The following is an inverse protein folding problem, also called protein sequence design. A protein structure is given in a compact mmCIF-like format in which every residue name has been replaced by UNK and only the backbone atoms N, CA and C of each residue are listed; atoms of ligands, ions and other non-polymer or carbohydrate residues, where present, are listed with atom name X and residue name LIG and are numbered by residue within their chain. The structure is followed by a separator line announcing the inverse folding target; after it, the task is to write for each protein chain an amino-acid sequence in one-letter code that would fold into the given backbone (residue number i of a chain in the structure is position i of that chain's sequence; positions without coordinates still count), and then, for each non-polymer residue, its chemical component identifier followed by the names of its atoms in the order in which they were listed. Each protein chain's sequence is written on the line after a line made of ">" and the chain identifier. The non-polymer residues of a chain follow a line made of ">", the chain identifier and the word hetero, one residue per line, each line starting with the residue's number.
data_IF_722195916772
#
_entry.id   IF_722195916772
#
_cell.length_a   1.000
_cell.length_b   1.000
_cell.length_c   1.000
_cell.angle_alpha   90.00
_cell.angle_beta   90.00
_cell.angle_gamma   90.00
#
_symmetry.space_group_name_H-M   'P 1'
#
loop_
_entity.id
_entity.type
_entity.pdbx_description
1 polymer ?
#
# COMPACT_ATOMS: atom_id res chain seq x y z
N UNK A 1 -19.75 22.85 11.93
CA UNK A 1 -18.45 22.98 11.71
C UNK A 1 -17.53 24.12 11.48
N UNK A 2 -16.80 24.04 12.51
CA UNK A 2 -16.42 25.34 12.02
C UNK A 2 -14.99 24.94 11.35
N UNK A 3 -14.54 25.97 10.03
CA UNK A 3 -13.31 25.85 9.37
C UNK A 3 -12.45 25.36 10.45
N UNK A 4 -11.33 24.13 10.03
CA UNK A 4 -10.21 24.16 11.11
C UNK A 4 -9.06 24.68 10.43
N UNK A 5 -8.06 25.43 11.51
CA UNK A 5 -7.24 26.51 10.79
C UNK A 5 -6.07 25.40 10.08
N UNK A 6 -5.53 25.76 9.56
CA UNK A 6 -4.54 25.61 8.17
C UNK A 6 -3.59 26.44 8.11
N UNK A 7 -2.66 25.65 7.76
CA UNK A 7 -1.36 26.67 7.44
C UNK A 7 -0.71 25.91 6.29
N UNK A 8 0.06 26.69 5.18
CA UNK A 8 0.70 26.52 3.84
C UNK A 8 1.89 26.57 4.35
N UNK A 9 2.30 25.01 3.58
CA UNK A 9 3.72 24.17 3.99
C UNK A 9 4.59 24.35 2.33
N UNK A 10 5.78 24.58 2.21
CA UNK A 10 6.40 24.72 0.83
C UNK A 10 7.33 23.42 0.84
N UNK A 11 7.25 22.42 0.01
CA UNK A 11 8.10 21.36 0.28
C UNK A 11 9.13 21.74 -1.03
N UNK A 12 10.35 21.21 -1.08
CA UNK A 12 11.61 21.44 -2.06
C UNK A 12 12.46 19.96 -1.96
N UNK A 13 11.75 19.28 -0.97
CA UNK A 13 12.45 17.74 -0.92
C UNK A 13 12.09 16.77 -0.68
N UNK A 14 12.20 15.84 0.15
CA UNK A 14 11.05 14.34 -0.13
C UNK A 14 9.81 15.19 0.08
N UNK A 15 9.63 15.56 0.85
CA UNK A 15 8.04 15.76 0.58
C UNK A 15 7.41 16.67 -0.17
N UNK A 16 7.82 16.29 -1.22
CA UNK A 16 7.47 16.73 -2.38
C UNK A 16 6.43 15.33 -3.03
N UNK A 17 7.19 14.42 -2.64
CA UNK A 17 6.58 12.92 -2.86
C UNK A 17 5.30 12.72 -1.62
N UNK A 18 4.06 12.77 -2.79
CA UNK A 18 2.39 12.77 -1.81
C UNK A 18 2.79 11.76 -0.95
N UNK A 19 2.75 10.25 -0.89
CA UNK A 19 3.00 9.58 0.14
C UNK A 19 3.41 10.14 1.56
N UNK A 20 4.85 10.32 1.49
CA UNK A 20 5.82 10.80 2.38
C UNK A 20 5.23 12.07 2.81
N UNK A 21 4.75 13.23 2.74
CA UNK A 21 4.35 14.01 3.53
C UNK A 21 3.11 14.18 3.60
N UNK A 22 2.35 12.60 3.56
CA UNK A 22 0.69 12.24 4.01
C UNK A 22 0.85 11.66 5.10
N UNK A 23 2.08 10.36 5.01
CA UNK A 23 2.40 9.61 6.11
C UNK A 23 2.60 10.42 7.78
N UNK A 24 3.22 11.72 7.59
CA UNK A 24 3.27 12.28 8.44
C UNK A 24 2.62 13.24 8.47
N UNK A 25 1.59 14.25 7.65
CA UNK A 25 0.67 15.04 7.87
C UNK A 25 -1.05 14.54 6.82
N UNK A 26 -1.66 13.22 7.24
CA UNK A 26 -2.77 13.21 6.91
C UNK A 26 -3.77 14.20 6.14
N UNK A 27 -3.76 15.05 6.60
CA UNK A 27 -4.18 16.37 5.91
C UNK A 27 -4.05 17.45 4.91
N UNK A 28 -2.71 16.72 4.71
CA UNK A 28 -1.85 17.25 3.38
C UNK A 28 -2.67 17.45 2.11
N UNK A 29 -3.40 18.60 2.25
CA UNK A 29 -3.37 18.65 0.25
C UNK A 29 -2.76 19.45 -0.21
N UNK A 30 -2.46 19.16 -2.24
CA UNK A 30 -1.60 20.22 -2.55
C UNK A 30 -2.47 21.14 -3.17
N UNK A 31 -1.96 22.20 -3.47
CA UNK A 31 -2.21 23.65 -3.89
C UNK A 31 -1.99 23.74 -5.23
N UNK A 32 -0.68 23.76 -5.21
CA UNK A 32 0.34 23.67 -6.28
C UNK A 32 0.99 23.92 -6.82
N UNK A 33 2.72 23.51 -8.02
CA UNK A 33 3.78 23.71 -7.96
C UNK A 33 4.08 25.26 -7.61
N UNK A 34 5.04 25.86 -7.12
CA UNK A 34 5.36 27.09 -6.74
C UNK A 34 7.19 27.37 -6.76
N UNK A 35 7.50 28.63 -7.03
CA UNK A 35 9.15 29.25 -7.20
C UNK A 35 9.15 30.31 -6.21
N UNK A 36 10.23 29.74 -5.20
CA UNK A 36 10.74 30.59 -4.33
C UNK A 36 12.26 31.48 -4.81
N UNK A 37 11.86 32.27 -5.37
CA UNK A 37 12.64 33.48 -5.78
C UNK A 37 13.87 33.84 -4.70
N UNK A 38 14.69 34.17 -4.61
CA UNK A 38 16.15 34.37 -3.71
C UNK A 38 16.55 33.10 -2.92
N UNK A 39 16.19 32.24 -2.97
CA UNK A 39 16.43 30.98 -2.37
C UNK A 39 16.97 30.08 -3.38
N UNK A 40 17.61 29.05 -3.07
CA UNK A 40 18.55 28.30 -3.07
C UNK A 40 18.64 26.80 -2.80
N UNK A 41 18.14 25.50 -3.35
CA UNK A 41 18.26 24.01 -2.78
C UNK A 41 19.64 23.37 -2.72
N UNK A 42 20.04 23.13 -1.56
CA UNK A 42 21.63 22.40 -1.29
C UNK A 42 21.34 20.97 -0.82
N UNK A 43 21.96 19.92 -0.91
CA UNK A 43 22.11 19.11 -0.78
C UNK A 43 23.62 18.71 0.35
N UNK A 44 23.24 19.53 1.80
CA UNK A 44 24.23 19.34 2.42
C UNK A 44 23.75 19.43 4.16
N UNK A 45 22.46 19.21 4.48
CA UNK A 45 21.78 18.72 5.75
C UNK A 45 22.32 17.17 6.47
N UNK A 46 23.26 17.10 7.22
CA UNK A 46 23.36 15.93 7.88
C UNK A 46 22.21 15.13 8.01
N UNK A 47 22.46 13.31 7.81
CA UNK A 47 21.28 13.26 8.37
C UNK A 47 21.78 11.78 9.32
N UNK A 48 20.75 11.33 10.03
CA UNK A 48 21.01 10.19 11.00
C UNK A 48 21.66 8.83 10.25
N UNK A 49 21.26 8.73 9.19
CA UNK A 49 21.96 7.49 8.12
C UNK A 49 22.89 7.73 7.86
N UNK A 50 23.70 8.66 8.11
CA UNK A 50 25.16 9.52 7.78
C UNK A 50 24.81 10.15 6.42
N UNK A 51 23.58 10.19 5.76
CA UNK A 51 24.12 10.72 4.42
C UNK A 51 23.49 12.27 4.12
N UNK A 52 23.43 13.11 3.38
CA UNK A 52 23.14 14.65 3.24
C UNK A 52 21.60 14.78 3.21
N UNK A 53 20.88 15.30 3.64
CA UNK A 53 19.69 15.58 2.91
C UNK A 53 19.26 16.98 1.68
N UNK A 54 18.39 17.33 1.64
CA UNK A 54 17.86 18.53 0.94
C UNK A 54 18.01 19.25 2.15
N UNK A 55 18.82 20.61 1.52
CA UNK A 55 18.52 21.85 2.56
C UNK A 55 17.83 23.45 1.25
N UNK A 56 17.63 24.68 1.79
CA UNK A 56 17.16 25.32 1.08
C UNK A 56 18.05 26.40 2.20
N UNK A 57 18.47 27.52 1.13
CA UNK A 57 19.34 28.31 1.55
C UNK A 57 18.97 29.95 1.20
N UNK A 58 18.95 31.25 1.26
CA UNK A 58 19.11 32.40 1.05
C UNK A 58 20.03 32.69 -0.19
N UNK A 59 19.53 32.95 -1.53
CA UNK A 59 20.72 33.15 -2.62
C UNK A 59 19.85 34.22 -3.58
N UNK A 60 20.67 35.43 -3.22
CA UNK A 60 19.26 36.26 -4.26
C UNK A 60 19.44 36.29 -5.47
N UNK A 61 20.43 35.37 -6.43
CA UNK A 61 20.41 35.09 -7.87
C UNK A 61 19.31 33.44 -7.66
N UNK A 62 19.05 32.86 -6.55
CA UNK A 62 18.56 31.37 -6.58
C UNK A 62 17.01 31.27 -6.96
N UNK A 63 16.75 30.17 -7.27
CA UNK A 63 15.00 30.18 -8.02
C UNK A 63 14.67 28.44 -7.07
N UNK A 64 14.38 28.06 -5.59
CA UNK A 64 14.35 27.21 -5.78
C UNK A 64 12.48 26.88 -6.28
N UNK A 65 12.52 25.09 -6.64
CA UNK A 65 11.31 24.85 -7.53
C UNK A 65 10.70 24.20 -5.96
N UNK A 66 9.41 23.78 -5.65
CA UNK A 66 8.91 23.20 -4.89
C UNK A 66 7.39 22.93 -5.28
N UNK A 67 6.49 22.56 -4.13
CA UNK A 67 4.97 22.02 -4.19
C UNK A 67 4.55 23.01 -2.91
N UNK A 68 3.77 23.80 -2.67
CA UNK A 68 2.36 24.41 -1.77
C UNK A 68 1.72 23.43 -1.48
N UNK A 69 1.33 22.63 -0.03
CA UNK A 69 0.45 22.31 0.52
C UNK A 69 -0.37 23.14 1.82
N UNK A 70 -1.86 23.03 1.35
CA UNK A 70 -2.85 23.09 2.53
C UNK A 70 -2.42 21.94 3.59
N UNK A 71 -1.93 22.49 5.16
CA UNK A 71 -2.05 21.01 5.87
C UNK A 71 -2.74 21.83 7.32
N UNK A 72 -4.09 20.80 7.82
CA UNK A 72 -5.01 21.69 9.50
C UNK A 72 -3.18 21.81 10.08
N UNK A 73 -3.85 22.19 10.60
CA UNK A 73 -2.95 22.84 12.24
C UNK A 73 -2.56 22.00 13.02
N UNK A 74 -3.39 20.92 13.20
CA UNK A 74 -3.71 19.83 14.00
C UNK A 74 -1.75 18.63 13.99
N UNK A 75 -1.71 18.78 12.25
CA UNK A 75 -0.66 18.06 11.70
C UNK A 75 0.72 19.06 11.96
N UNK A 76 0.98 20.04 12.61
CA UNK A 76 1.93 20.89 12.59
C UNK A 76 2.54 20.16 13.52
N UNK A 77 2.73 19.67 14.92
CA UNK A 77 3.90 18.85 15.28
C UNK A 77 4.41 17.83 14.99
N UNK A 78 2.97 17.07 14.29
CA UNK A 78 3.87 15.88 13.58
C UNK A 78 5.12 16.05 12.71
N UNK A 79 4.62 16.67 11.70
CA UNK A 79 5.52 17.59 10.74
C UNK A 79 7.21 18.10 11.25
N UNK A 80 6.56 19.19 12.48
CA UNK A 80 7.91 19.59 13.00
C UNK A 80 8.98 18.38 13.74
N UNK A 81 8.29 17.40 14.34
CA UNK A 81 8.92 16.11 14.93
C UNK A 81 9.81 15.24 13.37
N UNK A 82 9.27 15.27 12.34
CA UNK A 82 9.86 14.85 11.13
C UNK A 82 10.96 15.53 10.58
N UNK A 83 11.12 16.53 11.07
CA UNK A 83 12.09 17.82 10.29
C UNK A 83 13.62 17.78 11.33
N UNK A 84 13.81 16.75 12.32
CA UNK A 84 14.85 17.15 13.09
C UNK A 84 15.92 18.06 12.83
N UNK A 85 16.23 18.72 13.60
CA UNK A 85 17.55 19.81 13.44
C UNK A 85 17.22 20.72 12.49
N UNK A 86 15.78 20.96 11.73
CA UNK A 86 15.99 22.29 10.77
C UNK A 86 14.78 22.98 11.66
N UNK A 87 14.82 24.26 11.38
CA UNK A 87 14.43 25.59 11.59
C UNK A 87 13.15 25.38 10.83
N UNK A 88 12.02 26.05 11.58
CA UNK A 88 10.86 26.41 10.21
C UNK A 88 11.03 27.89 10.41
N UNK A 89 10.65 28.40 8.94
CA UNK A 89 10.75 29.94 8.76
C UNK A 89 9.51 30.28 7.62
N UNK A 90 8.89 30.84 7.87
CA UNK A 90 7.76 31.84 6.99
C UNK A 90 8.31 32.96 6.26
N UNK A 91 7.81 32.54 4.55
CA UNK A 91 8.59 33.63 3.40
C UNK A 91 7.11 33.91 2.88
N UNK A 92 6.95 34.54 2.26
CA UNK A 92 6.19 35.05 1.21
C UNK A 92 6.10 34.49 -0.95
N UNK A 93 5.24 34.00 -0.84
CA UNK A 93 5.27 32.87 -2.38
C UNK A 93 3.72 33.96 -2.70
N UNK A 94 3.73 34.87 -3.60
CA UNK A 94 2.23 35.24 -4.23
C UNK A 94 1.87 35.97 -3.30
N UNK A 95 2.58 36.56 -2.61
CA UNK A 95 1.59 37.86 -1.53
C UNK A 95 0.67 36.64 -0.55
N UNK A 96 1.31 35.48 0.07
CA UNK A 96 0.89 34.79 0.88
C UNK A 96 2.16 33.86 1.75
N UNK A 97 1.52 34.24 3.05
CA UNK A 97 2.72 33.68 3.95
C UNK A 97 2.61 31.95 4.16
N UNK A 98 4.21 31.89 3.41
CA UNK A 98 4.29 29.94 3.44
C UNK A 98 5.31 29.72 4.34
N UNK A 99 5.18 28.93 5.37
CA UNK A 99 5.98 27.98 6.11
C UNK A 99 7.60 26.91 5.27
N UNK A 100 8.10 27.06 5.59
CA UNK A 100 9.05 25.95 4.99
C UNK A 100 10.38 25.74 5.99
N UNK A 101 11.32 24.81 6.18
CA UNK A 101 12.52 24.47 6.96
C UNK A 101 13.86 24.83 6.54
N UNK A 102 14.11 25.17 6.93
CA UNK A 102 15.95 25.39 6.51
C UNK A 102 17.19 24.74 7.49
N UNK A 103 18.01 24.36 7.67
CA UNK A 103 19.10 23.81 8.12
C UNK A 103 20.00 25.14 8.21
N UNK A 104 20.56 25.41 9.39
CA UNK A 104 21.83 26.67 9.76
C UNK A 104 22.45 25.93 9.87
N UNK A 105 22.82 24.74 10.31
CA UNK A 105 24.39 24.18 11.16
C UNK A 105 25.35 24.12 9.82
N UNK A 106 26.49 23.49 10.14
CA UNK A 106 27.42 22.93 9.19
C UNK A 106 27.23 22.22 7.81
N UNK A 107 27.39 22.44 6.79
CA UNK A 107 27.30 21.80 5.92
C UNK A 107 27.71 20.61 5.86
N UNK A 108 26.90 19.33 5.73
CA UNK A 108 27.46 17.79 5.28
C UNK A 108 28.03 17.67 4.19
N UNK A 109 29.08 17.04 4.37
CA UNK A 109 30.29 16.69 3.12
C UNK A 109 29.56 15.42 2.16
N UNK A 110 29.11 14.28 2.72
CA UNK A 110 28.47 13.06 2.23
C UNK A 110 27.34 13.55 1.44
N UNK A 111 27.36 12.68 -0.02
CA UNK A 111 26.29 12.25 -0.65
C UNK A 111 24.65 11.88 -0.13
N UNK A 112 24.04 12.22 -1.05
CA UNK A 112 22.89 11.92 -0.48
C UNK A 112 22.69 10.47 -1.03
N UNK A 113 21.93 9.37 -0.43
CA UNK A 113 21.75 8.18 -0.71
C UNK A 113 20.64 7.88 -1.87
N UNK A 114 20.75 7.17 -2.92
CA UNK A 114 19.90 6.89 -3.88
C UNK A 114 18.21 7.33 -3.95
N UNK A 115 18.05 6.30 -3.10
CA UNK A 115 16.78 6.24 -2.65
C UNK A 115 15.95 7.59 -2.27
N UNK A 116 16.56 8.39 -1.99
CA UNK A 116 16.27 9.94 -1.16
C UNK A 116 15.93 10.50 -1.99
N UNK A 117 17.27 10.82 -3.16
CA UNK A 117 16.97 11.79 -4.48
C UNK A 117 16.00 10.88 -5.31
N UNK A 118 15.60 9.75 -5.62
CA UNK A 118 15.23 9.09 -6.17
C UNK A 118 13.33 9.35 -6.11
N UNK A 119 12.97 9.66 -4.26
CA UNK A 119 11.85 9.93 -3.57
C UNK A 119 11.61 11.26 -3.83
N UNK A 120 12.21 12.72 -3.78
CA UNK A 120 12.59 13.73 -4.24
C UNK A 120 12.15 13.93 -5.56
N UNK A 121 13.00 13.20 -6.57
CA UNK A 121 12.70 13.19 -7.99
C UNK A 121 11.07 12.88 -8.32
N UNK A 122 10.77 11.48 -8.37
CA UNK A 122 9.42 11.10 -8.17
C UNK A 122 8.31 12.24 -7.81
N UNK A 123 8.27 12.43 -6.43
CA UNK A 123 7.54 13.46 -6.17
C UNK A 123 7.50 14.63 -6.95
N UNK A 124 8.20 15.55 -6.78
CA UNK A 124 8.67 16.40 -8.11
C UNK A 124 7.96 16.08 -9.24
N UNK A 125 8.50 15.59 -10.16
CA UNK A 125 7.72 14.94 -11.62
C UNK A 125 6.41 14.67 -11.61
N UNK A 126 5.74 14.13 -10.43
CA UNK A 126 4.36 13.88 -10.22
C UNK A 126 3.67 15.37 -9.74
N UNK A 127 4.39 15.93 -9.26
CA UNK A 127 3.64 18.08 -9.89
C UNK A 127 3.94 18.47 -10.84
N UNK A 128 5.19 18.45 -11.82
CA UNK A 128 5.07 18.66 -13.30
C UNK A 128 6.18 20.07 -13.04
N UNK A 129 7.60 19.50 -11.99
CA UNK A 129 8.29 19.90 -11.98
C UNK A 129 10.04 19.18 -12.51
N UNK A 130 10.38 19.59 -13.50
CA UNK A 130 11.54 18.61 -14.34
C UNK A 130 12.79 19.38 -14.01
N UNK A 131 13.31 20.15 -13.10
CA UNK A 131 14.66 20.52 -12.68
C UNK A 131 14.55 21.21 -11.07
N UNK A 132 14.96 20.33 -10.32
CA UNK A 132 14.82 20.34 -9.37
C UNK A 132 16.40 20.47 -7.96
N UNK A 133 17.38 20.45 -8.63
CA UNK A 133 18.21 20.07 -7.66
C UNK A 133 19.38 20.50 -8.17
N UNK A 134 20.88 20.72 -6.81
CA UNK A 134 21.91 20.79 -7.75
C UNK A 134 22.59 19.59 -7.71
N UNK A 135 23.65 19.67 -8.39
CA UNK A 135 24.26 18.42 -8.67
C UNK A 135 24.87 17.61 -7.81
N UNK A 136 24.20 16.91 -6.58
CA UNK A 136 25.08 15.94 -5.68
C UNK A 136 24.48 14.95 -6.53
N UNK A 137 25.53 13.86 -6.72
CA UNK A 137 25.17 12.58 -7.63
C UNK A 137 24.95 11.78 -5.93
N UNK A 138 24.25 11.19 -6.42
CA UNK A 138 23.49 10.48 -5.10
C UNK A 138 24.58 8.77 -4.63
N UNK A 139 24.81 8.54 -3.78
CA UNK A 139 25.64 7.32 -3.49
C UNK A 139 24.47 5.85 -3.41
N UNK A 140 24.66 5.03 -3.69
CA UNK A 140 24.27 3.75 -3.36
C UNK A 140 24.04 3.81 -1.76
N UNK A 141 22.59 3.63 -1.22
CA UNK A 141 22.37 2.99 0.64
C UNK A 141 23.45 1.41 0.91
N UNK A 142 24.02 1.61 1.57
CA UNK A 142 24.67 0.53 2.00
C UNK A 142 23.92 -0.50 2.49
N UNK A 143 22.57 -0.35 3.25
CA UNK A 143 21.55 -1.55 3.43
C UNK A 143 21.32 -2.17 2.40
N UNK A 144 20.16 -1.41 1.87
CA UNK A 144 19.80 -1.70 0.10
C UNK A 144 20.22 -1.07 -0.90
N UNK A 145 20.95 -1.05 -1.77
CA UNK A 145 21.53 -0.39 -2.46
C UNK A 145 20.99 -0.46 -3.65
N UNK A 146 20.39 0.38 -4.35
CA UNK A 146 19.18 0.48 -5.73
C UNK A 146 17.80 0.57 -5.52
N UNK A 147 17.70 0.70 -4.17
CA UNK A 147 16.47 1.10 -3.53
C UNK A 147 15.50 2.11 -4.10
N UNK A 148 14.49 2.02 -4.84
CA UNK A 148 13.80 3.50 -5.32
C UNK A 148 12.09 3.04 -4.68
N UNK A 149 11.50 4.08 -4.83
CA UNK A 149 9.77 4.37 -4.77
C UNK A 149 9.59 3.68 -5.95
N UNK A 150 8.17 3.06 -5.56
CA UNK A 150 7.71 2.27 -6.86
C UNK A 150 6.68 3.02 -6.81
N UNK A 151 6.28 3.29 -8.99
CA UNK A 151 5.08 4.11 -9.49
C UNK A 151 4.30 3.09 -9.98
N UNK A 152 3.12 3.16 -10.78
CA UNK A 152 1.98 2.13 -11.61
C UNK A 152 2.47 1.50 -12.40
N UNK A 153 3.67 2.33 -13.32
CA UNK A 153 4.52 1.73 -13.96
C UNK A 153 5.07 0.76 -13.83
N UNK A 154 5.58 0.52 -12.42
CA UNK A 154 6.13 -0.94 -12.12
C UNK A 154 5.29 -1.93 -11.39
N UNK A 155 3.97 -1.67 -12.01
CA UNK A 155 2.59 -2.99 -11.44
C UNK A 155 3.29 -4.32 -12.16
N UNK A 156 3.78 -4.42 -13.82
CA UNK A 156 4.11 -5.60 -14.26
C UNK A 156 5.19 -6.14 -13.44
N UNK A 157 6.14 -5.56 -13.29
CA UNK A 157 7.60 -5.81 -12.87
C UNK A 157 7.49 -6.37 -10.94
N UNK A 158 6.74 -5.49 -10.23
CA UNK A 158 6.50 -6.52 -9.24
C UNK A 158 5.23 -7.31 -9.00
N UNK A 159 4.61 -7.71 -10.24
CA UNK A 159 3.64 -8.82 -10.78
C UNK A 159 4.36 -10.35 -10.98
N UNK A 160 5.39 -9.92 -11.66
CA UNK A 160 6.48 -10.52 -12.22
C UNK A 160 7.11 -11.20 -11.08
N UNK A 161 7.78 -10.87 -10.04
CA UNK A 161 8.25 -11.23 -8.61
C UNK A 161 7.41 -11.71 -7.98
N UNK A 162 6.00 -11.44 -7.58
CA UNK A 162 5.11 -12.11 -6.73
C UNK A 162 4.93 -13.54 -7.47
N UNK A 163 4.63 -13.73 -9.11
CA UNK A 163 4.46 -14.54 -9.89
C UNK A 163 5.33 -15.67 -9.51
N UNK A 164 6.63 -15.31 -9.86
CA UNK A 164 7.98 -16.17 -9.93
C UNK A 164 7.93 -16.65 -8.37
N UNK A 165 7.62 -15.65 -7.52
CA UNK A 165 7.72 -16.48 -5.95
C UNK A 165 6.78 -17.18 -5.76
N UNK A 166 5.42 -17.32 -6.22
CA UNK A 166 4.32 -18.38 -5.76
C UNK A 166 4.38 -19.67 -6.98
N UNK A 167 5.28 -19.56 -7.99
CA UNK A 167 5.37 -20.45 -8.42
C UNK A 167 6.72 -21.38 -8.35
N UNK A 168 7.63 -20.99 -7.94
CA UNK A 168 8.80 -21.57 -6.75
C UNK A 168 8.43 -22.65 -5.74
N UNK A 169 7.02 -22.65 -5.59
CA UNK A 169 6.69 -23.46 -4.42
C UNK A 169 7.92 -23.50 -3.18
N UNK A 170 8.23 -22.15 -2.47
CA UNK A 170 9.07 -22.33 -1.77
C UNK A 170 8.35 -22.41 -0.32
N UNK A 171 8.94 -22.26 0.55
CA UNK A 171 8.12 -22.18 2.28
C UNK A 171 7.96 -20.75 2.43
N UNK A 172 8.31 -19.71 1.97
CA UNK A 172 8.03 -18.58 1.68
C UNK A 172 6.48 -18.05 0.90
N UNK A 173 6.05 -16.78 1.93
CA UNK A 173 4.46 -16.64 1.72
C UNK A 173 4.99 -15.85 0.24
N UNK A 174 4.14 -15.53 -0.60
CA UNK A 174 3.93 -14.24 -1.70
C UNK A 174 2.22 -14.21 -1.78
N UNK A 175 2.33 -12.95 -1.79
CA UNK A 175 1.06 -12.25 -1.89
C UNK A 175 0.48 -12.46 -3.38
N UNK A 176 -0.66 -12.56 -3.93
CA UNK A 176 -1.10 -12.82 -5.44
C UNK A 176 -1.01 -11.30 -5.60
N UNK A 177 -0.58 -11.77 -7.38
CA UNK A 177 -0.28 -10.34 -8.53
C UNK A 177 -1.37 -9.30 -7.94
N UNK A 178 -2.80 -10.01 -8.08
CA UNK A 178 -4.13 -9.21 -8.11
C UNK A 178 -4.43 -8.60 -6.91
N UNK A 179 -3.70 -9.02 -5.73
CA UNK A 179 -3.71 -8.36 -4.94
C UNK A 179 -3.12 -7.10 -4.42
N UNK A 180 -1.69 -7.17 -5.30
CA UNK A 180 -0.81 -6.12 -5.26
C UNK A 180 -1.53 -5.30 -5.60
N UNK A 181 -2.21 -5.47 -7.41
CA UNK A 181 -2.85 -4.33 -8.69
C UNK A 181 -4.21 -3.90 -7.77
N UNK A 182 -4.91 -4.66 -6.69
CA UNK A 182 -5.98 -4.11 -5.48
C UNK A 182 -5.42 -2.94 -4.68
N UNK A 183 -4.06 -3.20 -4.27
CA UNK A 183 -3.55 -2.16 -3.49
C UNK A 183 -2.86 -0.65 -3.98
N UNK A 184 -2.33 -1.04 -5.69
CA UNK A 184 -1.87 0.41 -6.38
C UNK A 184 -3.42 1.30 -6.87
N UNK A 185 -4.46 0.18 -6.93
CA UNK A 185 -5.69 1.17 -7.24
C UNK A 185 -6.54 1.27 -6.49
N UNK A 186 -7.05 0.72 -5.48
CA UNK A 186 -8.01 1.13 -4.17
C UNK A 186 -7.25 1.77 -3.63
N UNK A 187 -6.12 2.06 -2.96
CA UNK A 187 -5.09 2.95 -2.29
C UNK A 187 -4.89 3.38 -3.15
N UNK A 188 -4.70 4.47 -3.92
CA UNK A 188 -4.17 6.14 -5.14
C UNK A 188 -3.81 6.08 -3.68
N UNK A 189 -2.83 7.12 -4.23
CA UNK A 189 -1.86 8.23 -4.06
C UNK A 189 -2.97 9.31 -3.37
N UNK A 190 -3.84 9.56 -4.15
CA UNK A 190 -5.12 10.77 -3.59
C UNK A 190 -5.60 10.38 -2.03
N UNK A 191 -5.18 9.28 -1.32
CA UNK A 191 -5.75 9.18 -0.49
C UNK A 191 -4.68 8.94 0.51
N UNK A 192 -4.81 9.32 2.39
CA UNK A 192 -3.92 9.62 3.11
C UNK A 192 -3.39 8.21 3.49
N UNK A 193 -3.94 7.39 3.25
CA UNK A 193 -3.73 5.94 4.11
C UNK A 193 -3.51 5.14 2.93
N UNK A 194 -2.06 5.62 2.17
CA UNK A 194 -2.00 4.92 0.92
C UNK A 194 -0.59 4.05 1.46
N UNK A 195 -0.31 2.47 1.43
CA UNK A 195 0.93 1.80 1.38
C UNK A 195 1.88 2.44 0.36
N UNK A 196 3.16 2.66 0.44
CA UNK A 196 3.93 3.03 -0.20
C UNK A 196 4.85 1.68 -0.46
N UNK A 197 5.78 1.56 -2.03
CA UNK A 197 6.23 0.67 -2.23
C UNK A 197 7.69 0.93 -2.99
N UNK A 198 8.07 0.33 -2.51
CA UNK A 198 9.72 0.54 -2.80
C UNK A 198 10.21 -0.89 -3.69
N UNK A 199 11.03 -0.55 -4.50
CA UNK A 199 11.77 -1.57 -5.25
C UNK A 199 13.25 -1.40 -5.38
N UNK A 200 14.17 -2.82 -5.24
CA UNK A 200 15.21 -2.42 -4.88
C UNK A 200 15.86 -3.45 -6.21
N UNK A 201 16.25 -2.63 -7.29
CA UNK A 201 16.65 -3.13 -8.40
C UNK A 201 15.80 -3.95 -9.55
N UNK A 202 16.22 -5.05 -9.86
CA UNK A 202 15.27 -6.44 -9.68
C UNK A 202 15.41 -7.64 -9.47
N UNK A 203 15.81 -7.18 -8.16
CA UNK A 203 15.59 -8.28 -7.32
C UNK A 203 14.65 -8.39 -5.98
N UNK A 204 13.94 -7.58 -5.47
CA UNK A 204 12.15 -7.71 -4.76
C UNK A 204 11.84 -6.06 -4.44
N UNK A 205 10.95 -6.15 -3.82
CA UNK A 205 9.90 -5.29 -2.94
C UNK A 205 9.45 -5.52 -1.74
N UNK A 206 9.59 -3.94 -0.94
CA UNK A 206 9.51 -3.70 0.35
C UNK A 206 8.04 -3.03 0.39
N UNK A 207 6.81 -2.95 0.69
CA UNK A 207 5.75 -2.37 1.37
C UNK A 207 6.01 -1.82 2.25
N UNK A 208 5.74 -0.69 2.56
CA UNK A 208 5.40 0.20 3.93
C UNK A 208 3.70 0.64 4.22
N UNK A 209 3.16 0.41 4.64
CA UNK A 209 1.80 0.72 5.13
C UNK A 209 1.55 1.20 6.59
N UNK A 210 0.91 2.53 6.42
CA UNK A 210 1.27 3.37 8.27
C UNK A 210 -0.07 3.47 8.40
N UNK A 211 -0.55 2.94 8.81
CA UNK A 211 -2.20 3.00 9.49
C UNK A 211 -2.66 3.66 10.40
N UNK A 212 -1.00 4.27 11.08
CA UNK A 212 -1.11 5.61 11.89
C UNK A 212 0.31 5.67 12.74
N UNK A 213 0.73 6.68 13.89
CA UNK A 213 1.93 7.31 14.27
C UNK A 213 2.11 5.87 14.84
N UNK A 214 1.86 4.40 15.13
CA UNK A 214 2.77 3.37 15.85
C UNK A 214 2.00 1.82 15.17
N UNK A 215 1.36 2.12 13.99
CA UNK A 215 0.75 1.01 13.37
C UNK A 215 1.45 0.75 11.55
N UNK A 216 2.68 0.99 11.77
CA UNK A 216 3.72 0.47 10.47
C UNK A 216 3.51 -1.06 10.09
N UNK A 217 3.25 -1.30 9.34
CA UNK A 217 3.62 -2.89 8.36
C UNK A 217 4.58 -2.80 7.36
N UNK A 218 5.28 -2.82 7.47
CA UNK A 218 6.74 -3.84 6.36
C UNK A 218 6.48 -5.27 5.51
N UNK A 219 5.88 -5.10 4.40
CA UNK A 219 6.07 -6.28 3.47
C UNK A 219 7.06 -6.33 2.59
N UNK A 220 7.79 -7.73 2.83
CA UNK A 220 8.41 -7.74 1.84
C UNK A 220 9.19 -9.12 0.81
N UNK A 221 9.16 -8.99 -0.35
CA UNK A 221 8.82 -9.84 -1.08
C UNK A 221 9.98 -10.00 -1.84
N UNK A 222 11.31 -10.72 -2.19
CA UNK A 222 12.05 -11.32 -3.15
C UNK A 222 11.86 -11.93 -3.46
N UNK A 223 12.53 -12.20 -5.34
CA UNK A 223 13.08 -13.55 -6.15
C UNK A 223 13.10 -14.45 -5.25
N UNK A 224 12.77 -16.02 -5.58
CA UNK A 224 13.11 -17.06 -4.66
C UNK A 224 14.72 -17.05 -5.10
N UNK A 225 15.17 -17.55 -3.37
CA UNK A 225 17.00 -17.79 -3.03
C UNK A 225 17.39 -16.06 -2.69
N UNK A 226 16.71 -14.99 -3.11
CA UNK A 226 17.16 -14.02 -2.47
C UNK A 226 16.83 -13.22 -0.84
N UNK A 227 18.12 -13.06 -0.45
CA UNK A 227 17.61 -12.65 1.46
C UNK A 227 16.76 -11.53 0.93
N UNK A 228 16.64 -11.15 2.03
CA UNK A 228 14.83 -10.05 2.44
C UNK A 228 15.51 -9.28 3.54
N UNK A 229 16.00 -9.95 4.22
CA UNK A 229 16.33 -9.25 6.05
C UNK A 229 17.10 -7.58 5.36
N UNK A 230 18.17 -7.09 4.47
CA UNK A 230 18.48 -5.86 3.69
C UNK A 230 17.19 -5.56 3.55
N UNK A 231 16.39 -5.56 3.10
CA UNK A 231 14.96 -4.31 2.60
C UNK A 231 14.52 -4.30 4.07
N UNK A 232 13.83 -5.65 4.68
CA UNK A 232 13.61 -5.13 6.44
C UNK A 232 14.23 -4.30 7.26
N UNK A 233 15.80 -4.48 7.05
CA UNK A 233 16.13 -3.16 7.97
C UNK A 233 16.26 -1.88 7.37
N UNK A 234 16.38 -1.97 5.74
CA UNK A 234 16.19 -0.08 5.39
C UNK A 234 14.72 0.13 5.67
N UNK A 235 13.42 -0.72 5.72
CA UNK A 235 12.09 -0.06 6.32
C UNK A 235 11.97 0.48 7.47
N UNK A 236 12.48 -0.67 8.40
CA UNK A 236 12.93 -0.37 9.43
C UNK A 236 13.58 0.53 10.01
N UNK A 237 14.57 1.22 9.58
CA UNK A 237 15.12 2.19 9.91
C UNK A 237 14.78 3.84 9.19
N UNK A 238 13.44 3.34 8.46
CA UNK A 238 12.79 4.36 8.06
C UNK A 238 11.91 4.41 8.93
N UNK A 239 11.42 3.72 9.87
CA UNK A 239 10.30 3.62 10.66
C UNK A 239 10.82 3.46 12.18
N UNK A 240 12.29 4.54 12.48
CA UNK A 240 12.50 4.63 13.72
C UNK A 240 12.52 3.13 14.46
N UNK A 241 12.72 1.69 13.66
CA UNK A 241 12.80 0.64 14.09
C UNK A 241 11.14 0.18 14.92
N UNK A 242 9.89 0.56 14.22
CA UNK A 242 8.72 0.54 14.89
C UNK A 242 7.76 -0.17 13.51
N UNK A 243 8.73 -0.72 12.86
CA UNK A 243 7.68 -1.27 11.88
C UNK A 243 7.61 -2.67 12.26
N UNK A 244 6.07 -3.10 12.09
CA UNK A 244 5.76 -4.38 12.01
C UNK A 244 5.92 -5.49 10.71
N UNK A 245 6.85 -6.63 10.68
CA UNK A 245 6.90 -7.37 9.63
C UNK A 245 5.96 -8.22 9.40
N UNK A 246 5.08 -8.14 8.39
CA UNK A 246 3.84 -8.91 7.73
C UNK A 246 4.32 -9.97 6.55
N UNK A 247 3.55 -10.71 6.69
CA UNK A 247 3.08 -12.02 6.16
C UNK A 247 4.34 -13.32 5.76
N UNK A 248 4.76 -13.42 6.71
CA UNK A 248 5.54 -14.08 7.22
C UNK A 248 4.96 -15.85 7.25
N UNK A 249 5.42 -16.66 6.51
CA UNK A 249 5.17 -17.86 6.42
C UNK A 249 5.29 -18.61 7.87
N UNK A 250 4.66 -19.41 8.82
CA UNK A 250 5.16 -20.52 10.09
C UNK A 250 6.30 -21.19 9.41
N UNK A 251 6.27 -21.71 7.89
CA UNK A 251 7.33 -22.77 7.46
C UNK A 251 8.68 -22.00 6.87
N UNK A 252 8.72 -20.65 6.86
CA UNK A 252 9.99 -19.78 6.75
C UNK A 252 11.02 -19.83 7.77
N UNK A 253 11.72 -20.90 7.93
CA UNK A 253 12.32 -20.73 8.93
C UNK A 253 13.78 -20.22 8.90
N UNK A 254 14.21 -19.73 7.88
CA UNK A 254 15.60 -18.77 7.68
C UNK A 254 14.30 -17.40 7.91
N UNK A 255 13.66 -16.83 7.70
CA UNK A 255 13.50 -15.44 7.96
C UNK A 255 13.22 -15.36 9.03
N UNK A 256 12.32 -16.23 9.87
CA UNK A 256 11.72 -16.64 11.11
C UNK A 256 13.22 -16.50 12.26
N UNK A 257 14.76 -17.49 12.04
CA UNK A 257 15.16 -17.44 12.82
C UNK A 257 16.28 -15.96 12.83
N UNK A 258 16.42 -15.30 11.59
CA UNK A 258 16.66 -13.96 11.51
C UNK A 258 16.18 -12.96 12.29
N UNK A 259 14.27 -13.21 11.81
CA UNK A 259 13.49 -11.79 12.82
C UNK A 259 14.11 -12.26 14.35
N UNK A 260 14.39 -13.29 15.09
CA UNK A 260 14.00 -14.01 15.85
C UNK A 260 15.58 -13.37 16.69
N UNK A 261 16.79 -13.67 15.70
CA UNK A 261 17.96 -12.73 16.10
C UNK A 261 18.18 -11.34 16.41
N UNK A 262 17.31 -10.62 15.41
CA UNK A 262 17.22 -9.03 15.57
C UNK A 262 15.77 -8.68 16.45
N UNK A 263 15.50 -9.80 17.59
CA UNK A 263 14.65 -9.62 18.77
C UNK A 263 13.56 -9.05 18.49
N UNK A 264 12.63 -9.74 16.86
CA UNK A 264 11.56 -9.72 17.05
C UNK A 264 10.51 -10.77 17.22
N UNK A 265 8.94 -10.63 17.88
CA UNK A 265 8.75 -11.87 18.27
C UNK A 265 7.37 -11.63 17.29
N UNK A 266 6.85 -13.20 17.08
CA UNK A 266 5.34 -13.17 16.57
C UNK A 266 4.05 -12.24 17.53
N UNK A 267 3.57 -11.71 16.59
CA UNK A 267 2.39 -11.10 17.05
C UNK A 267 0.79 -11.54 16.17
N UNK A 268 0.53 -10.78 15.09
CA UNK A 268 -0.79 -11.43 14.42
C UNK A 268 -0.80 -12.39 13.66
N UNK A 269 -1.85 -13.21 13.62
CA UNK A 269 -1.83 -14.67 12.89
C UNK A 269 -3.01 -14.30 11.88
N UNK A 270 -2.53 -14.92 10.69
CA UNK A 270 -3.35 -14.78 9.34
C UNK A 270 -3.79 -16.69 9.08
N UNK A 271 -4.64 -17.18 8.64
CA UNK A 271 -4.85 -18.20 8.09
C UNK A 271 -4.45 -18.74 6.39
N UNK A 272 -4.24 -19.41 5.87
CA UNK A 272 -4.08 -19.46 4.53
C UNK A 272 -4.79 -20.82 4.53
N UNK A 273 -5.79 -20.29 3.41
CA UNK A 273 -6.73 -21.78 2.80
C UNK A 273 -6.54 -21.93 1.44
N UNK A 274 -6.72 -23.23 0.99
CA UNK A 274 -6.68 -23.67 -0.47
C UNK A 274 -7.59 -24.40 -0.56
N UNK A 275 -8.30 -24.61 -2.20
CA UNK A 275 -8.99 -25.15 -2.74
C UNK A 275 -8.61 -25.98 -3.78
N UNK A 276 -8.70 -27.32 -3.84
CA UNK A 276 -8.03 -27.97 -5.25
C UNK A 276 -9.02 -27.51 -6.38
N UNK A 277 -8.64 -27.38 -7.54
CA UNK A 277 -10.12 -27.21 -8.77
C UNK A 277 -9.78 -28.03 -9.71
N UNK A 278 -8.88 -28.88 -9.54
CA UNK A 278 -8.67 -30.45 -10.26
C UNK A 278 -9.57 -31.25 -9.92
N UNK A 279 -10.20 -31.14 -8.81
CA UNK A 279 -11.19 -31.83 -8.31
C UNK A 279 -12.42 -31.46 -8.80
N UNK A 280 -13.72 -32.22 -8.20
CA UNK A 280 -15.15 -31.44 -8.22
C UNK A 280 -15.56 -30.24 -7.64
N UNK A 281 -16.11 -29.57 -8.21
CA UNK A 281 -16.61 -27.94 -7.64
C UNK A 281 -18.22 -28.34 -6.96
N UNK A 282 -18.42 -28.50 -6.02
CA UNK A 282 -20.06 -28.42 -5.92
C UNK A 282 -20.71 -27.30 -6.52
N UNK A 283 -22.29 -27.71 -6.93
CA UNK A 283 -23.17 -27.25 -7.85
C UNK A 283 -22.85 -25.74 -6.68
N UNK A 284 -23.60 -24.45 -7.22
CA UNK A 284 -24.13 -23.64 -6.39
C UNK A 284 -25.82 -23.23 -5.90
N UNK A 285 -26.13 -23.72 -5.16
CA UNK A 285 -27.54 -23.76 -4.71
C UNK A 285 -28.13 -22.36 -4.16
N UNK A 286 -28.90 -21.88 -4.64
CA UNK A 286 -29.46 -20.19 -4.39
C UNK A 286 -30.93 -20.78 -3.92
N UNK A 287 -31.40 -20.51 -3.28
CA UNK A 287 -33.04 -19.66 -2.72
C UNK A 287 -33.64 -19.34 -4.13
N UNK A 288 -34.85 -19.42 -3.86
CA UNK A 288 -35.95 -19.29 -5.04
C UNK A 288 -35.75 -18.01 -5.39
N UNK A 289 -35.86 -17.30 -7.15
CA UNK A 289 -35.71 -16.22 -7.00
C UNK A 289 -34.13 -15.08 -7.14
N UNK A 290 -33.29 -15.87 -6.34
CA UNK A 290 -32.27 -15.16 -6.43
C UNK A 290 -30.94 -15.93 -7.37
N UNK A 291 -30.18 -14.68 -7.98
CA UNK A 291 -29.10 -15.03 -8.88
C UNK A 291 -28.16 -14.54 -8.51
N UNK A 292 -26.99 -15.28 -9.57
CA UNK A 292 -25.65 -14.94 -9.27
C UNK A 292 -25.11 -14.77 -10.15
N UNK A 293 -24.32 -13.52 -10.80
CA UNK A 293 -23.57 -12.55 -11.71
C UNK A 293 -22.62 -11.63 -11.33
N UNK A 294 -21.83 -11.47 -12.96
CA UNK A 294 -20.83 -10.35 -12.65
C UNK A 294 -21.87 -8.71 -11.83
N UNK A 295 -20.78 -7.51 -11.75
CA UNK A 295 -21.37 -6.69 -11.32
C UNK A 295 -21.65 -5.81 -13.14
N UNK A 296 -22.44 -5.18 -13.30
CA UNK A 296 -23.28 -4.70 -14.50
C UNK A 296 -22.50 -3.14 -14.78
N UNK A 297 -21.45 -2.73 -13.95
CA UNK A 297 -20.77 -1.70 -14.05
C UNK A 297 -21.01 -0.84 -13.00
N UNK A 298 -20.34 0.76 -13.54
CA UNK A 298 -20.57 1.69 -12.45
C UNK A 298 -22.11 2.00 -12.11
N UNK A 299 -22.79 1.71 -12.56
CA UNK A 299 -24.21 2.44 -12.43
C UNK A 299 -24.65 1.41 -10.78
N UNK A 300 -23.97 0.30 -10.97
CA UNK A 300 -24.22 -0.97 -9.35
C UNK A 300 -23.46 -0.45 -8.56
N UNK A 301 -22.14 0.39 -8.81
CA UNK A 301 -21.14 0.98 -7.90
C UNK A 301 -21.74 0.91 -6.06
N UNK A 302 -22.42 1.76 -6.26
CA UNK A 302 -23.11 2.32 -4.85
C UNK A 302 -23.16 1.07 -4.03
N UNK A 303 -24.44 0.04 -5.07
CA UNK A 303 -25.12 -0.81 -3.98
C UNK A 303 -24.00 -2.28 -3.49
N UNK A 304 -23.06 -2.51 -4.56
CA UNK A 304 -22.20 -3.27 -4.37
C UNK A 304 -20.81 -2.76 -3.32
N UNK A 305 -20.55 -1.21 -2.73
CA UNK A 305 -19.76 -1.03 -2.28
C UNK A 305 -20.75 -0.96 -0.61
N UNK A 306 -22.41 -0.56 -0.93
CA UNK A 306 -23.07 -0.42 0.35
C UNK A 306 -22.82 -2.20 0.87
N UNK A 307 -23.25 -3.58 0.39
CA UNK A 307 -22.77 -4.75 0.70
C UNK A 307 -21.67 -4.96 1.64
N UNK A 308 -20.12 -4.62 0.77
CA UNK A 308 -19.12 -4.62 1.52
C UNK A 308 -18.57 -3.72 2.56
N UNK A 309 -19.09 -2.62 2.77
CA UNK A 309 -19.44 -1.54 3.67
C UNK A 309 -19.93 -1.98 5.22
N UNK A 310 -20.98 -2.72 4.80
CA UNK A 310 -22.03 -3.66 5.73
C UNK A 310 -21.20 -5.05 6.18
N UNK A 311 -20.40 -5.77 5.26
CA UNK A 311 -19.78 -6.87 5.62
C UNK A 311 -18.80 -6.75 5.99
N UNK A 312 -17.69 -6.08 5.85
CA UNK A 312 -16.67 -5.78 6.42
C UNK A 312 -16.62 -4.57 7.88
N UNK A 313 -17.89 -3.97 8.32
CA UNK A 313 -18.48 -3.03 9.48
C UNK A 313 -17.37 -1.75 9.21
N UNK A 314 -16.95 -1.66 7.81
CA UNK A 314 -16.20 -0.78 7.65
C UNK A 314 -16.65 0.36 8.31
N UNK A 315 -15.43 1.58 8.67
CA UNK A 315 -15.82 3.27 9.50
C UNK A 315 -15.36 3.97 8.08
N UNK A 316 -14.59 3.82 7.29
CA UNK A 316 -14.32 4.81 5.90
C UNK A 316 -15.30 5.58 5.84
N UNK A 317 -15.23 6.44 5.32
CA UNK A 317 -16.40 7.03 4.76
C UNK A 317 -17.29 6.99 3.45
N UNK A 318 -18.30 6.75 3.55
CA UNK A 318 -19.31 5.76 2.30
C UNK A 318 -18.78 6.54 0.56
N UNK A 319 -18.61 8.06 0.90
CA UNK A 319 -18.32 8.70 -0.41
C UNK A 319 -16.84 8.49 -0.72
N UNK A 320 -16.02 7.88 -0.08
CA UNK A 320 -14.47 7.78 -0.22
C UNK A 320 -14.45 6.14 -0.57
N UNK A 321 -15.23 5.48 0.04
CA UNK A 321 -15.32 4.09 -0.03
C UNK A 321 -15.96 4.11 -1.55
N UNK A 322 -16.97 4.64 -2.03
CA UNK A 322 -17.51 4.41 -3.51
C UNK A 322 -16.23 4.81 -4.13
N UNK A 323 -15.38 6.00 -3.95
CA UNK A 323 -14.55 6.44 -5.34
C UNK A 323 -13.69 5.80 -5.52
N UNK A 324 -12.85 5.07 -4.12
CA UNK A 324 -12.17 3.99 -4.36
C UNK A 324 -12.44 2.63 -5.10
N UNK A 325 -13.83 2.32 -4.84
CA UNK A 325 -14.14 1.03 -5.85
C UNK A 325 -14.45 1.52 -6.89
N UNK A 326 -14.63 2.55 -7.65
CA UNK A 326 -15.53 3.22 -9.07
C UNK A 326 -13.47 3.46 -9.52
N UNK A 327 -12.56 3.70 -9.07
CA UNK A 327 -11.39 4.06 -9.12
C UNK A 327 -10.65 3.05 -9.65
N UNK A 328 -10.95 1.65 -8.63
CA UNK A 328 -10.79 0.02 -8.86
C UNK A 328 -11.29 -0.66 -10.36
N UNK A 329 -12.77 -0.01 -10.18
CA UNK A 329 -13.51 -0.28 -11.12
C UNK A 329 -12.58 0.35 -13.02
N UNK A 330 -12.40 1.24 -13.01
CA UNK A 330 -11.70 2.10 -14.12
C UNK A 330 -10.57 1.74 -14.20
N UNK A 331 -9.40 1.00 -13.69
CA UNK A 331 -8.15 -0.01 -13.17
C UNK A 331 -7.92 -0.67 -15.18
N UNK A 332 -6.82 -0.77 -15.01
CA UNK A 332 -6.88 -1.13 -16.80
C UNK A 332 -6.51 -3.14 -15.60
N UNK A 333 -6.96 -3.29 -14.85
CA UNK A 333 -6.27 -4.98 -13.96
C UNK A 333 -7.64 -5.28 -13.91
N UNK A 334 -8.52 -3.90 -13.88
CA UNK A 334 -10.05 -4.77 -13.35
C UNK A 334 -10.88 -5.32 -14.48
N UNK A 335 -11.07 -7.12 -14.16
CA UNK A 335 -12.09 -7.66 -14.67
C UNK A 335 -13.44 -7.74 -14.43
N UNK A 336 -14.28 -7.54 -15.12
CA UNK A 336 -15.77 -7.07 -14.82
C UNK A 336 -16.57 -8.61 -14.48
N UNK A 337 -15.67 -9.44 -14.88
CA UNK A 337 -16.22 -11.17 -15.22
C UNK A 337 -16.18 -12.02 -13.97
N UNK A 338 -15.15 -11.30 -13.38
CA UNK A 338 -14.19 -11.56 -12.10
C UNK A 338 -15.19 -10.95 -11.18
N UNK A 339 -15.68 -9.61 -10.37
CA UNK A 339 -16.25 -9.04 -10.26
C UNK A 339 -18.21 -9.78 -10.07
N UNK A 340 -17.88 -11.01 -8.92
CA UNK A 340 -19.36 -11.55 -8.72
C UNK A 340 -20.52 -11.00 -7.72
N UNK A 341 -21.55 -10.91 -8.02
CA UNK A 341 -22.40 -10.88 -7.28
C UNK A 341 -23.77 -11.45 -6.98
N UNK A 342 -24.00 -12.03 -5.60
CA UNK A 342 -25.60 -13.11 -5.23
C UNK A 342 -26.71 -11.47 -4.91
N UNK A 343 -27.48 -11.76 -5.68
CA UNK A 343 -28.51 -10.94 -6.27
C UNK A 343 -29.76 -11.34 -5.76
N UNK A 344 -30.70 -10.82 -4.52
CA UNK A 344 -31.83 -11.05 -3.83
C UNK A 344 -33.20 -10.68 -4.98
N UNK A 345 -33.96 -11.30 -4.91
CA UNK A 345 -35.46 -11.30 -5.77
C UNK A 345 -35.82 -9.57 -5.43
N UNK A 346 -35.58 -8.74 -4.66
CA UNK A 346 -35.46 -7.48 -4.64
C UNK A 346 -34.76 -6.69 -5.25
N UNK A 347 -33.81 -7.30 -5.60
CA UNK A 347 -32.18 -6.55 -6.60
C UNK A 347 -31.06 -6.10 -6.00
N UNK A 348 -31.27 -6.57 -4.37
CA UNK A 348 -30.01 -6.22 -3.58
C UNK A 348 -29.05 -7.22 -3.61
N UNK A 349 -27.63 -6.41 -3.17
CA UNK A 349 -26.59 -7.41 -3.44
C UNK A 349 -26.56 -7.31 -1.99
N UNK A 350 -26.34 -9.15 -1.97
CA UNK A 350 -26.58 -9.82 -0.77
C UNK A 350 -24.75 -9.93 0.06
N UNK A 351 -24.44 -10.80 -1.35
CA UNK A 351 -22.95 -11.10 -1.18
C UNK A 351 -22.30 -10.95 -2.40
N UNK A 352 -20.95 -10.96 -2.18
CA UNK A 352 -19.71 -10.38 -3.17
C UNK A 352 -18.49 -11.25 -3.19
N UNK A 353 -17.82 -11.07 -4.48
CA UNK A 353 -16.39 -11.81 -4.53
C UNK A 353 -15.86 -10.96 -5.55
N UNK A 354 -14.50 -10.63 -5.55
CA UNK A 354 -13.68 -10.36 -6.68
C UNK A 354 -12.70 -11.60 -6.20
N UNK A 355 -12.48 -11.99 -7.68
CA UNK A 355 -11.59 -13.40 -7.80
C UNK A 355 -10.37 -12.83 -9.11
N UNK A 356 -9.08 -13.39 -8.39
CA UNK A 356 -8.08 -13.09 -9.49
C UNK A 356 -6.89 -14.09 -10.16
N UNK A 357 -6.42 -13.64 -10.99
CA UNK A 357 -6.06 -15.23 -11.85
C UNK A 357 -3.89 -14.50 -12.41
N UNK A 358 -3.39 -15.31 -12.37
CA UNK A 358 -2.15 -15.40 -12.69
C UNK A 358 -1.70 -16.44 -13.87
N UNK A 359 -0.46 -16.73 -14.37
CA UNK A 359 0.02 -17.43 -15.42
C UNK A 359 0.40 -18.40 -14.63
N UNK A 360 0.46 -18.56 -13.39
CA UNK A 360 1.18 -19.36 -12.59
C UNK A 360 -0.20 -20.74 -12.26
N UNK A 361 -1.41 -20.26 -12.91
CA UNK A 361 -2.94 -21.30 -12.92
C UNK A 361 -3.16 -21.26 -11.37
N UNK A 362 -2.73 -19.83 -10.78
CA UNK A 362 -3.13 -19.98 -9.30
C UNK A 362 -4.39 -18.88 -8.95
N UNK A 363 -5.68 -19.00 -8.68
CA UNK A 363 -6.56 -17.98 -8.36
C UNK A 363 -6.57 -17.77 -7.19
N UNK A 364 -6.76 -16.29 -6.47
CA UNK A 364 -7.14 -15.87 -5.08
C UNK A 364 -8.66 -15.09 -4.81
N UNK A 365 -9.19 -15.26 -3.73
CA UNK A 365 -10.21 -14.70 -3.80
C UNK A 365 -10.30 -13.42 -2.55
N UNK A 366 -9.98 -12.17 -2.79
CA UNK A 366 -9.91 -10.86 -2.38
C UNK A 366 -10.72 -9.74 -3.65
N UNK A 367 -11.51 -9.41 -2.66
CA UNK A 367 -12.25 -9.38 -1.22
C UNK A 367 -13.36 -10.33 -1.52
N UNK A 368 -13.80 -11.00 -0.43
CA UNK A 368 -15.20 -11.56 -0.46
C UNK A 368 -16.17 -11.47 0.69
N UNK A 369 -17.01 -11.17 0.70
CA UNK A 369 -18.49 -10.70 1.98
C UNK A 369 -19.85 -11.13 1.64
N UNK A 370 -20.44 -11.42 2.65
CA UNK A 370 -21.84 -11.52 2.25
C UNK A 370 -22.38 -10.09 4.11
N UNK A 371 -23.39 -9.60 3.19
CA UNK A 371 -24.10 -8.18 3.99
C UNK A 371 -25.04 -9.13 5.35
N UNK A 372 -24.86 -8.88 6.35
CA UNK A 372 -25.44 -9.21 7.43
C UNK A 372 -27.03 -9.88 7.50
N UNK A 373 -28.00 -8.59 6.95
CA UNK A 373 -29.05 -9.41 6.67
C UNK A 373 -28.98 -10.30 6.06
N UNK A 374 -27.81 -11.07 4.97
CA UNK A 374 -28.30 -11.77 3.92
C UNK A 374 -27.82 -13.09 4.54
N UNK A 375 -26.53 -13.02 5.86
CA UNK A 375 -25.81 -13.91 6.25
C UNK A 375 -26.86 -15.41 6.54
N UNK A 376 -26.33 -16.98 7.18
CA UNK A 376 -27.06 -18.05 7.28
C UNK A 376 -27.66 -18.32 6.68
N UNK A 377 -27.78 -17.83 5.34
CA UNK A 377 -29.08 -18.40 4.29
C UNK A 377 -28.83 -19.59 2.91
N UNK A 378 -27.30 -19.56 3.16
CA UNK A 378 -26.14 -20.38 2.23
C UNK A 378 -25.75 -19.59 1.57
N UNK A 379 -26.02 -18.36 0.83
CA UNK A 379 -25.61 -17.35 -0.52
C UNK A 379 -23.97 -16.80 -0.51
N UNK A 380 -23.70 -16.72 0.40
CA UNK A 380 -22.21 -16.79 0.64
C UNK A 380 -21.44 -17.84 -0.05
N UNK A 381 -22.06 -19.15 0.42
CA UNK A 381 -21.17 -20.51 -0.08
C UNK A 381 -21.79 -20.96 -1.72
N UNK A 382 -23.13 -20.65 -2.10
CA UNK A 382 -23.44 -20.25 -3.36
C UNK A 382 -22.63 -19.75 -4.14
N UNK A 383 -22.51 -18.28 -3.82
CA UNK A 383 -21.48 -17.26 -4.18
C UNK A 383 -19.88 -18.12 -4.90
N UNK A 384 -19.16 -18.59 -3.59
CA UNK A 384 -17.46 -19.21 -3.38
C UNK A 384 -17.87 -20.20 -4.66
N UNK A 385 -18.97 -21.24 -4.53
CA UNK A 385 -18.71 -22.77 -5.32
C UNK A 385 -19.21 -22.00 -6.89
N UNK A 386 -20.03 -20.88 -6.85
CA UNK A 386 -19.95 -20.33 -8.63
C UNK A 386 -19.02 -20.16 -8.87
N UNK A 387 -18.50 -19.05 -8.08
CA UNK A 387 -16.86 -18.84 -8.28
C UNK A 387 -15.52 -19.73 -8.44
N UNK A 388 -15.32 -20.52 -8.22
CA UNK A 388 -14.67 -21.71 -8.51
C UNK A 388 -14.71 -22.96 -9.43
N UNK A 389 -16.01 -22.33 -10.30
CA UNK A 389 -17.01 -22.58 -10.86
C UNK A 389 -16.14 -22.02 -12.33
N UNK A 390 -16.29 -20.96 -12.10
CA UNK A 390 -15.53 -19.79 -13.15
C UNK A 390 -14.16 -19.84 -13.35
N UNK A 391 -13.38 -19.97 -11.96
CA UNK A 391 -11.77 -20.24 -11.67
C UNK A 391 -11.58 -21.78 -12.88
N UNK A 392 -12.52 -22.80 -12.19
CA UNK A 392 -11.97 -23.66 -12.67
C UNK A 392 -12.06 -23.78 -14.64
N UNK A 393 -12.87 -23.22 -14.85
CA UNK A 393 -13.55 -23.24 -16.57
C UNK A 393 -12.70 -22.00 -17.08
N UNK A 394 -11.79 -21.20 -16.21
CA UNK A 394 -10.68 -20.25 -17.04
C UNK A 394 -9.46 -21.06 -16.50
N UNK A 395 -8.84 -22.34 -16.34
CA UNK A 395 -7.91 -23.42 -16.64
C UNK A 395 -7.05 -22.79 -15.02
N UNK A 396 -7.80 -22.31 -14.06
CA UNK A 396 -7.06 -22.26 -12.52
C UNK A 396 -6.87 -23.74 -11.88
N UNK A 397 -5.95 -24.21 -11.54
CA UNK A 397 -5.71 -25.34 -10.96
C UNK A 397 -5.75 -25.36 -9.37
N UNK A 398 -5.83 -24.62 -8.47
CA UNK A 398 -5.49 -23.75 -7.05
C UNK A 398 -6.43 -22.62 -7.04
N UNK A 399 -7.22 -23.03 -5.93
CA UNK A 399 -7.66 -21.22 -5.53
C UNK A 399 -7.13 -21.33 -3.98
N UNK A 400 -6.68 -19.81 -3.57
CA UNK A 400 -6.17 -19.35 -2.06
C UNK A 400 -6.93 -18.17 -1.64
N UNK A 401 -7.36 -18.55 -0.72
CA UNK A 401 -8.02 -17.25 0.53
C UNK A 401 -7.50 -17.03 1.95
N UNK A 402 -6.72 -16.04 2.30
CA UNK A 402 -6.55 -15.65 3.23
C UNK A 402 -7.59 -14.86 4.28
N UNK A 403 -7.38 -15.25 5.90
CA UNK A 403 -8.18 -14.73 6.70
C UNK A 403 -7.42 -14.41 7.91
N UNK A 404 -7.60 -13.51 8.36
CA UNK A 404 -7.19 -13.24 10.40
C UNK A 404 -7.76 -14.22 11.19
N UNK A 405 -6.97 -14.54 12.16
CA UNK A 405 -7.55 -15.40 13.00
C UNK A 405 -7.70 -14.69 14.66
N UNK A 406 -8.40 -15.38 15.79
CA UNK A 406 -9.99 -16.10 15.21
C UNK A 406 -11.09 -15.11 14.91
N UNK A 407 -11.48 -15.59 13.43
CA UNK A 407 -12.60 -14.63 12.90
C UNK A 407 -13.65 -16.02 12.41
N UNK A 408 -15.04 -15.47 12.36
CA UNK A 408 -15.93 -16.41 11.77
C UNK A 408 -15.76 -16.94 10.23
N UNK A 409 -14.80 -16.11 9.63
CA UNK A 409 -14.19 -16.09 7.86
C UNK A 409 -13.81 -17.60 8.03
N UNK A 410 -12.58 -18.05 8.95
CA UNK A 410 -11.86 -19.52 9.40
C UNK A 410 -13.17 -20.71 9.37
N UNK A 411 -14.10 -20.49 9.93
CA UNK A 411 -14.68 -21.75 10.02
C UNK A 411 -15.98 -21.88 8.82
N UNK A 412 -15.89 -20.82 8.16
CA UNK A 412 -16.46 -20.45 6.55
C UNK A 412 -15.92 -21.24 5.89
N UNK A 413 -14.58 -21.10 5.42
CA UNK A 413 -13.84 -21.79 4.70
C UNK A 413 -13.84 -23.21 4.57
N UNK A 414 -13.52 -23.61 6.18
CA UNK A 414 -13.34 -24.94 6.05
C UNK A 414 -14.44 -25.61 6.32
N UNK A 415 -15.94 -25.00 6.49
CA UNK A 415 -17.17 -25.59 6.08
C UNK A 415 -17.18 -25.73 4.78
N UNK A 416 -17.24 -24.65 4.14
CA UNK A 416 -16.67 -24.75 2.05
C UNK A 416 -16.26 -25.68 1.84
N UNK A 417 -14.99 -26.18 2.78
CA UNK A 417 -14.36 -27.57 2.05
C UNK A 417 -13.09 -27.04 1.80
N UNK A 418 -12.37 -25.60 2.18
CA UNK A 418 -11.10 -25.22 2.01
C UNK A 418 -10.09 -26.10 3.18
N UNK A 419 -9.45 -26.18 2.38
CA UNK A 419 -8.09 -26.87 3.32
C UNK A 419 -7.22 -25.99 3.69
N UNK A 420 -7.39 -25.87 5.38
CA UNK A 420 -6.33 -24.88 5.77
C UNK A 420 -4.24 -25.67 5.28
N UNK A 421 -3.36 -24.28 4.95
CA UNK A 421 -2.56 -24.91 4.44
C UNK A 421 -1.47 -24.29 5.32
N UNK A 422 -1.69 -23.72 6.66
CA UNK A 422 -0.87 -22.62 7.35
C UNK A 422 -1.70 -21.62 7.87
N UNK A 423 -0.15 -21.37 8.40
CA UNK A 423 -0.32 -19.81 9.16
C UNK A 423 0.27 -18.75 8.48
N UNK A 424 0.26 -17.26 8.51
CA UNK A 424 0.99 -16.45 7.86
C UNK A 424 1.08 -15.38 9.42
N UNK A 425 2.08 -14.96 9.64
CA UNK A 425 2.00 -14.03 11.10
C UNK A 425 2.71 -12.92 10.51
N UNK A 426 2.28 -11.48 11.10
CA UNK A 426 3.53 -10.43 11.34
C UNK A 426 4.33 -10.76 12.88
N UNK A 427 5.37 -9.82 12.51
CA UNK A 427 6.53 -10.60 13.51
C UNK A 427 6.75 -8.38 14.51
N UNK A 428 6.90 -8.30 15.20
CA UNK A 428 7.07 -7.50 16.10
C UNK A 428 8.47 -7.00 16.94
N UNK A 429 8.93 -6.12 16.77
CA UNK A 429 9.97 -6.42 17.45
C UNK A 429 9.97 -5.82 19.13
N UNK A 430 10.43 -5.95 19.99
CA UNK A 430 9.83 -6.11 21.61
C UNK A 430 10.83 -5.39 21.93
#
# INVERSE_FOLDING_TARGET
>A
MGAKATFRYFAYGSNLWLPQIRSRCPSAKVIGAATLEGWSVFCDKPSLDGSAKLNIRADPSGAAHGVIYEIDEGDRRALDASEPEYVPIVLEVDGSPVMTYTYEGDPHTHPPYDWYMAMARLGALSHGLVDLHPAAEPIPDPIAPGIRPAGRDDLEFVQTILSEGMAAQTDRYYIHPGDYAWWVYHYDPRYPDQPSTWIQNDSGLATIDSHGPHENEITVFTRPGLDRMPLIRWAQRRLDNKGEVGFVSDDDRELIGELEADGYKPDHVYRSYRWDLTGEVPKPELPKGWTIRSVTGEGEANSRREASHAAFESTMPETLHLQRYLDFMRSPVYAPEHDLVAVSPSGDIASFMVWWSDESGVAQIEPFGTHPDYQRQGIGRALIYHGLGEMKAAGMHTCRVITDEPRHATVFYETVGFADVGRIRSWRRV
#
